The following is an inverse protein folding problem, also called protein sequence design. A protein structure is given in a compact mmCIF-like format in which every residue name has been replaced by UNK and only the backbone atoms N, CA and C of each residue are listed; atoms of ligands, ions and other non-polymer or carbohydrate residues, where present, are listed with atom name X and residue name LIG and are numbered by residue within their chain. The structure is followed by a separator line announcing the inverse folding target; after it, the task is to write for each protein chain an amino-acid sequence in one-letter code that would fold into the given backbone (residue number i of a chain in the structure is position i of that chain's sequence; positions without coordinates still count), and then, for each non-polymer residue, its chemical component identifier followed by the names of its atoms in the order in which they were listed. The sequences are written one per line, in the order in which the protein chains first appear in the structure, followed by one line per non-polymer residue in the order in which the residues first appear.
data_IF_808364630325
#
_entry.id   IF_808364630325
#
_cell.length_a   1.000
_cell.length_b   1.000
_cell.length_c   1.000
_cell.angle_alpha   90.00
_cell.angle_beta   90.00
_cell.angle_gamma   90.00
#
_symmetry.space_group_name_H-M   'P 1'
#
loop_
_entity.id
_entity.type
_entity.pdbx_description
1 polymer ?
#
# COMPACT_ATOMS: atom_id res chain seq x y z
N UNK A 1 -18.11 -8.00 21.32
CA UNK A 1 -17.58 -9.41 21.02
C UNK A 1 -16.77 -10.13 21.77
N UNK A 2 -16.86 -9.74 23.24
CA UNK A 2 -15.79 -9.94 24.43
C UNK A 2 -15.43 -11.72 24.17
N UNK A 3 -16.27 -12.44 24.27
CA UNK A 3 -15.63 -13.70 23.79
C UNK A 3 -14.30 -14.12 23.35
N UNK A 4 -14.47 -13.24 22.18
CA UNK A 4 -13.16 -13.26 20.67
C UNK A 4 -12.31 -12.49 21.44
N UNK A 5 -12.31 -11.29 21.60
CA UNK A 5 -11.11 -10.97 22.28
C UNK A 5 -10.44 -11.40 23.23
N UNK A 6 -11.46 -11.72 24.22
CA UNK A 6 -10.56 -12.88 25.30
C UNK A 6 -9.91 -13.43 25.03
N UNK A 7 -10.08 -14.53 24.16
CA UNK A 7 -10.06 -15.52 23.32
C UNK A 7 -8.32 -15.01 22.33
N UNK A 8 -8.61 -13.95 21.92
CA UNK A 8 -7.71 -13.59 21.33
C UNK A 8 -6.72 -13.26 21.88
N UNK A 9 -6.54 -12.62 23.07
CA UNK A 9 -5.37 -12.21 24.43
C UNK A 9 -4.70 -13.19 24.54
N UNK A 10 -5.07 -14.32 24.60
CA UNK A 10 -4.95 -15.49 25.78
C UNK A 10 -4.19 -16.34 24.50
N UNK A 11 -4.32 -16.42 22.83
CA UNK A 11 -3.37 -17.17 22.29
C UNK A 11 -2.32 -16.07 21.93
N UNK A 12 -2.42 -14.67 21.63
CA UNK A 12 -1.52 -13.56 21.70
C UNK A 12 -0.30 -13.77 22.59
N UNK A 13 -0.97 -13.63 23.65
CA UNK A 13 0.45 -13.83 24.98
C UNK A 13 1.22 -15.03 24.83
N UNK A 14 1.15 -16.02 24.14
CA UNK A 14 1.66 -17.08 23.95
C UNK A 14 2.78 -17.35 22.89
N UNK A 15 2.56 -16.06 22.16
CA UNK A 15 3.16 -16.05 20.36
C UNK A 15 4.08 -14.56 20.68
N UNK A 16 3.47 -13.79 21.21
CA UNK A 16 4.53 -12.58 21.13
C UNK A 16 4.25 -12.07 22.44
N UNK A 17 5.82 -11.56 22.89
CA UNK A 17 5.86 -10.88 24.63
C UNK A 17 5.31 -9.69 24.76
N UNK A 18 4.45 -9.44 23.92
CA UNK A 18 3.28 -8.08 23.82
C UNK A 18 4.01 -7.20 22.94
N UNK A 19 3.41 -6.30 22.66
CA UNK A 19 4.09 -4.92 22.11
C UNK A 19 4.93 -3.68 23.06
N UNK A 20 6.23 -3.89 22.42
CA UNK A 20 6.92 -2.68 22.97
C UNK A 20 6.26 -1.83 23.44
N UNK A 21 6.41 -1.11 24.88
CA UNK A 21 5.51 -0.42 25.97
C UNK A 21 6.01 1.06 25.17
N UNK A 22 7.27 1.39 24.90
CA UNK A 22 7.59 2.87 24.35
C UNK A 22 6.53 2.98 23.09
N UNK A 23 6.31 2.57 22.11
CA UNK A 23 5.86 2.64 20.75
C UNK A 23 4.35 2.81 21.40
N UNK A 24 3.49 2.11 22.46
CA UNK A 24 2.35 2.60 22.85
C UNK A 24 2.14 3.92 23.13
N UNK A 25 3.28 4.31 24.28
CA UNK A 25 3.05 5.46 24.52
C UNK A 25 2.81 6.42 23.23
N UNK A 26 4.15 6.00 22.34
CA UNK A 26 4.61 7.40 21.52
C UNK A 26 3.08 6.84 21.30
N UNK A 27 2.38 6.28 20.22
CA UNK A 27 1.05 5.88 19.53
C UNK A 27 -0.17 6.80 20.29
N UNK A 28 -0.71 6.65 21.54
CA UNK A 28 -1.34 6.94 22.33
C UNK A 28 -1.12 8.72 22.25
N UNK A 29 0.03 9.35 22.59
CA UNK A 29 0.49 10.57 21.76
C UNK A 29 0.86 11.23 20.65
N UNK A 30 0.61 10.42 19.59
CA UNK A 30 0.60 10.36 18.56
C UNK A 30 -1.26 10.53 17.92
N UNK A 31 -2.17 9.60 18.77
CA UNK A 31 -3.42 9.85 18.21
C UNK A 31 -4.49 11.22 19.12
N UNK A 32 -3.29 11.74 20.18
CA UNK A 32 -3.85 12.72 21.13
C UNK A 32 -3.41 13.80 20.30
N UNK A 33 -2.65 13.65 19.35
CA UNK A 33 -1.86 15.10 18.70
C UNK A 33 -2.61 16.04 17.29
N UNK A 34 -2.64 17.21 17.06
CA UNK A 34 -3.10 18.02 16.32
C UNK A 34 -2.96 17.24 14.49
N UNK A 35 -4.34 16.92 13.89
CA UNK A 35 -4.88 15.91 12.55
C UNK A 35 -4.04 16.81 11.45
N UNK A 36 -3.57 18.19 11.79
CA UNK A 36 -2.83 18.82 10.38
C UNK A 36 -1.64 17.94 10.00
N UNK A 37 -1.03 17.44 10.55
CA UNK A 37 0.29 16.86 10.29
C UNK A 37 -0.35 15.53 9.09
N UNK A 38 -1.26 15.15 9.80
CA UNK A 38 -1.90 14.00 8.89
C UNK A 38 -2.31 14.17 7.52
N UNK A 39 -3.08 15.54 7.25
CA UNK A 39 -3.44 16.18 6.27
C UNK A 39 -2.50 16.64 5.33
N UNK A 40 -1.51 17.19 6.02
CA UNK A 40 -0.01 17.49 5.05
C UNK A 40 0.60 15.90 4.71
N UNK A 41 0.63 14.83 5.29
CA UNK A 41 0.80 13.95 4.50
C UNK A 41 -0.32 13.57 3.79
N UNK A 42 -1.77 13.38 3.82
CA UNK A 42 -2.57 12.94 2.92
C UNK A 42 -2.00 13.76 1.31
N UNK A 43 -2.01 14.99 1.51
CA UNK A 43 -1.67 15.78 0.39
C UNK A 43 -0.56 15.44 -0.19
N UNK A 44 0.64 15.00 0.30
CA UNK A 44 1.51 14.99 -0.03
C UNK A 44 1.54 13.28 -1.16
N UNK A 45 0.96 12.61 -0.60
CA UNK A 45 0.41 10.81 -1.31
C UNK A 45 -0.63 11.19 -2.41
N UNK A 46 -1.12 12.45 -1.85
CA UNK A 46 -2.03 12.56 -3.35
C UNK A 46 -2.25 13.06 -4.66
N UNK A 47 -0.37 13.88 -4.49
CA UNK A 47 0.06 14.77 -5.20
C UNK A 47 1.08 13.48 -5.97
N UNK A 48 1.37 13.04 -5.26
CA UNK A 48 2.22 11.79 -5.96
C UNK A 48 1.31 10.73 -6.55
N UNK A 49 0.96 10.43 -6.09
CA UNK A 49 -0.39 9.52 -7.04
C UNK A 49 -1.34 9.90 -8.28
N UNK A 50 -1.23 11.13 -8.18
CA UNK A 50 -1.71 12.06 -9.54
C UNK A 50 -0.39 12.38 -10.32
N UNK A 51 0.48 12.55 -10.15
CA UNK A 51 2.03 12.67 -10.77
C UNK A 51 2.09 11.38 -11.69
N UNK A 52 1.89 10.15 -10.53
CA UNK A 52 1.96 9.20 -11.17
C UNK A 52 1.16 8.38 -12.34
N UNK A 53 -0.39 8.53 -11.85
CA UNK A 53 -1.45 7.85 -12.73
C UNK A 53 -1.27 9.01 -14.45
N UNK A 54 -0.64 10.51 -14.44
CA UNK A 54 -0.83 11.05 -15.42
C UNK A 54 0.69 10.98 -16.24
N UNK A 55 2.09 10.98 -15.41
CA UNK A 55 2.87 10.45 -16.19
C UNK A 55 2.89 8.99 -16.87
N UNK A 56 2.49 7.84 -16.24
CA UNK A 56 2.12 6.92 -17.20
C UNK A 56 0.82 7.03 -18.20
N UNK A 57 -0.24 7.85 -18.18
CA UNK A 57 -1.62 7.51 -18.73
C UNK A 57 -0.76 8.53 -19.97
N UNK A 58 0.55 9.52 -19.95
CA UNK A 58 1.08 9.94 -21.16
C UNK A 58 1.94 8.85 -22.04
N UNK A 59 2.50 8.33 -21.21
CA UNK A 59 3.41 7.05 -21.54
C UNK A 59 2.55 5.67 -22.90
N UNK A 60 0.93 6.07 -22.21
CA UNK A 60 -0.01 4.93 -22.63
C UNK A 60 -0.25 3.98 -22.24
N UNK A 61 -0.15 3.99 -20.99
CA UNK A 61 -0.44 2.93 -20.00
C UNK A 61 -1.86 3.88 -18.91
N UNK A 62 -2.85 3.17 -19.06
CA UNK A 62 -3.69 3.94 -18.61
C UNK A 62 -3.89 3.10 -16.75
N UNK A 63 -3.56 3.78 -15.68
CA UNK A 63 -3.25 3.55 -14.49
C UNK A 63 -4.71 3.80 -14.25
N UNK A 64 -6.18 3.02 -13.00
CA UNK A 64 -6.75 3.52 -12.65
C UNK A 64 -6.20 4.33 -10.86
N UNK A 65 -6.75 5.45 -11.12
CA UNK A 65 -6.65 6.46 -9.79
C UNK A 65 -7.30 5.81 -8.79
N UNK A 66 -6.33 5.53 -7.57
CA UNK A 66 -6.55 4.71 -6.63
C UNK A 66 -7.70 5.87 -5.16
N UNK A 67 -8.50 5.09 -4.89
CA UNK A 67 -9.30 5.97 -4.15
C UNK A 67 -8.74 6.59 -2.66
N UNK A 68 -7.48 5.69 -2.32
CA UNK A 68 -7.08 5.08 -0.74
C UNK A 68 -5.60 4.22 -1.38
N UNK A 69 -5.07 5.04 0.25
CA UNK A 69 -3.36 3.54 0.20
C UNK A 69 -2.25 4.62 -1.44
N UNK A 70 -1.05 4.11 -0.58
CA UNK A 70 -0.08 4.69 -1.51
C UNK A 70 0.73 3.71 -2.18
N UNK A 71 -0.31 2.92 -2.85
CA UNK A 71 0.25 2.22 -4.15
C UNK A 71 -0.83 2.05 -5.45
N UNK A 72 -0.51 2.12 -6.17
CA UNK A 72 -1.23 2.08 -8.02
C UNK A 72 -1.35 0.72 -8.69
N UNK A 73 -2.62 0.46 -8.45
CA UNK A 73 -3.01 -1.05 -9.26
C UNK A 73 -3.27 -1.21 -10.63
N UNK A 74 -1.66 -1.09 -11.12
CA UNK A 74 -1.79 -0.76 -12.96
C UNK A 74 -1.94 -2.41 -13.39
N UNK A 75 -3.38 -2.74 -14.15
CA UNK A 75 -3.32 -2.92 -15.01
C UNK A 75 -2.60 -3.74 -16.11
N UNK A 76 -1.93 -5.03 -16.90
CA UNK A 76 -1.15 -5.42 -17.69
C UNK A 76 -1.72 -4.66 -19.12
N UNK A 77 -1.01 -3.53 -19.69
CA UNK A 77 -1.58 -3.19 -20.96
C UNK A 77 -1.90 -4.61 -21.91
N UNK A 78 -2.92 -3.84 -22.98
CA UNK A 78 -3.44 -4.88 -23.77
C UNK A 78 -2.42 -5.58 -24.56
N UNK A 79 -1.13 -4.77 -24.86
CA UNK A 79 0.08 -5.28 -25.66
C UNK A 79 0.57 -6.30 -24.98
N UNK A 80 0.94 -6.73 -23.68
CA UNK A 80 1.26 -7.28 -23.08
C UNK A 80 0.42 -8.56 -22.33
N UNK A 81 -0.62 -7.97 -22.36
CA UNK A 81 -1.79 -9.41 -21.53
C UNK A 81 -1.64 -11.24 -22.57
N UNK A 82 -0.61 -11.36 -23.39
CA UNK A 82 -0.47 -12.55 -23.69
C UNK A 82 1.10 -12.86 -22.81
N UNK A 83 1.58 -11.96 -22.40
CA UNK A 83 2.50 -12.25 -21.42
C UNK A 83 1.73 -12.83 -19.76
N UNK A 84 2.41 -13.94 -18.93
CA UNK A 84 2.29 -14.10 -17.80
C UNK A 84 2.80 -12.95 -16.75
N UNK A 85 2.27 -12.37 -15.99
CA UNK A 85 2.64 -11.62 -15.16
C UNK A 85 3.39 -11.26 -14.80
N UNK A 86 4.81 -12.46 -14.44
CA UNK A 86 6.11 -12.20 -13.90
C UNK A 86 6.45 -12.03 -15.22
N UNK A 87 6.51 -12.35 -16.32
CA UNK A 87 7.17 -11.84 -17.87
C UNK A 87 6.99 -10.30 -18.11
N UNK A 88 6.12 -9.47 -17.92
CA UNK A 88 5.58 -8.36 -17.53
C UNK A 88 6.52 -7.64 -16.69
N UNK A 89 6.54 -8.67 -15.34
CA UNK A 89 7.65 -7.72 -14.32
C UNK A 89 8.96 -7.42 -14.75
N UNK A 90 9.53 -8.96 -15.25
CA UNK A 90 10.75 -8.87 -15.54
C UNK A 90 10.78 -7.82 -17.07
N UNK A 91 10.12 -7.08 -17.88
CA UNK A 91 10.19 -6.32 -18.61
C UNK A 91 10.20 -4.90 -17.98
N UNK A 92 9.17 -4.83 -17.18
CA UNK A 92 9.39 -3.81 -16.35
C UNK A 92 10.67 -3.32 -15.36
N UNK A 93 11.48 -4.70 -15.13
CA UNK A 93 12.75 -4.20 -14.10
C UNK A 93 13.80 -3.96 -15.35
N UNK A 94 13.63 -4.61 -16.53
CA UNK A 94 14.79 -4.15 -17.73
C UNK A 94 14.53 -3.21 -18.01
N UNK A 95 13.93 -1.65 -18.10
CA UNK A 95 13.38 -0.37 -18.04
C UNK A 95 13.67 0.21 -16.90
N UNK A 96 14.05 -0.70 -15.53
CA UNK A 96 14.51 0.07 -14.67
C UNK A 96 13.37 0.18 -13.87
N UNK A 97 12.02 -0.32 -13.84
CA UNK A 97 10.90 0.06 -13.00
C UNK A 97 10.83 -1.29 -12.06
N UNK A 98 10.87 -1.17 -10.93
CA UNK A 98 10.63 -2.00 -9.75
C UNK A 98 9.29 -2.11 -9.10
N UNK A 99 8.26 -3.47 -9.35
CA UNK A 99 7.11 -3.39 -9.35
C UNK A 99 7.26 -4.75 -8.02
N UNK A 100 5.44 -5.00 -6.97
CA UNK A 100 5.64 -5.22 -6.57
C UNK A 100 4.40 -6.92 -7.23
N UNK A 101 4.95 -8.12 -7.55
CA UNK A 101 3.78 -8.68 -8.41
C UNK A 101 3.16 -9.09 -7.00
N UNK A 102 2.38 -9.11 -7.81
CA UNK A 102 0.42 -9.90 -7.04
C UNK A 102 0.21 -10.72 -7.97
N UNK A 103 -0.09 -11.92 -7.60
CA UNK A 103 -1.30 -13.29 -8.65
C UNK A 103 -2.56 -12.82 -7.92
N UNK A 104 -3.69 -12.43 -8.76
CA UNK A 104 -5.27 -12.80 -7.91
C UNK A 104 -5.95 -11.17 -8.05
N UNK A 105 -5.29 -10.16 -7.72
CA UNK A 105 -5.35 -8.93 -7.91
C UNK A 105 -6.03 -7.72 -9.28
N UNK A 106 -5.90 -8.74 -10.59
CA UNK A 106 -6.21 -8.08 -12.00
C UNK A 106 -7.66 -8.82 -11.88
#
# INVERSE_FOLDING_TARGET
NEILIAALEKIKSYLDYGAFTPIQVAAASALSSDPSTIEKVRGIYRKRRDVLVDAMGKAGWEIPSPDATMFAWAPIPEKFKPLVWLAFALVLLEIGLRNTVFKGFV
#
